data_IF_909827827394
#
_entry.id   IF_909827827394
#
_cell.length_a   1.000
_cell.length_b   1.000
_cell.length_c   1.000
_cell.angle_alpha   90.00
_cell.angle_beta   90.00
_cell.angle_gamma   90.00
#
_symmetry.space_group_name_H-M   'P 1'
#
loop_
_entity.id
_entity.type
_entity.pdbx_description
1 polymer ?
#
# COMPACT_ATOMS: atom_id res chain seq x y z
N UNK A 1 31.83 9.05 8.91
CA UNK A 1 30.03 8.77 8.79
C UNK A 1 29.55 7.87 7.76
N UNK A 2 29.65 7.88 6.62
CA UNK A 2 28.73 7.49 5.83
C UNK A 2 28.66 5.74 5.53
N UNK A 3 30.09 4.88 6.04
CA UNK A 3 30.70 3.35 5.91
C UNK A 3 28.67 3.14 7.59
N UNK A 4 28.48 3.58 8.33
CA UNK A 4 27.39 2.77 9.10
C UNK A 4 26.28 2.92 8.50
N UNK A 5 25.96 3.90 7.63
CA UNK A 5 24.34 3.62 6.71
C UNK A 5 24.43 2.76 5.82
N UNK A 6 25.68 2.07 5.32
CA UNK A 6 25.46 1.32 4.47
C UNK A 6 25.50 -0.15 5.05
N UNK A 7 26.12 -0.23 6.29
CA UNK A 7 25.84 -1.60 7.17
C UNK A 7 24.21 -1.81 7.99
N UNK A 8 23.64 -0.74 7.94
CA UNK A 8 22.11 -0.59 8.26
C UNK A 8 21.16 -1.40 7.34
N UNK A 9 21.46 -1.25 5.87
CA UNK A 9 20.54 -1.49 4.69
C UNK A 9 21.41 -2.96 4.19
N UNK A 10 22.35 -3.67 4.55
CA UNK A 10 22.50 -5.44 4.47
C UNK A 10 21.71 -5.43 5.60
N UNK A 11 20.58 -6.51 5.55
CA UNK A 11 19.33 -7.26 5.94
C UNK A 11 20.25 -8.48 6.49
N UNK A 12 21.12 -8.34 7.50
CA UNK A 12 21.60 -9.59 8.45
C UNK A 12 20.17 -10.63 8.30
N UNK A 13 19.95 -11.40 7.75
CA UNK A 13 18.87 -12.46 8.32
C UNK A 13 19.36 -12.90 9.31
N UNK A 14 18.07 -13.15 10.69
CA UNK A 14 18.01 -13.69 11.64
C UNK A 14 17.86 -15.00 11.34
N UNK A 15 18.37 -15.95 10.81
CA UNK A 15 18.34 -16.91 10.96
C UNK A 15 19.87 -17.82 11.06
N UNK A 16 20.17 -17.83 12.02
CA UNK A 16 21.76 -18.55 12.42
C UNK A 16 21.11 -20.33 12.04
N UNK A 17 21.45 -20.53 11.28
CA UNK A 17 21.62 -22.48 10.68
C UNK A 17 22.84 -22.36 10.65
N UNK A 18 23.25 -22.89 12.01
CA UNK A 18 24.70 -23.55 12.74
C UNK A 18 24.64 -24.54 11.45
N UNK A 19 25.23 -24.19 10.40
CA UNK A 19 26.73 -25.38 9.90
C UNK A 19 26.66 -24.70 8.44
N UNK A 20 27.93 -24.50 8.11
CA UNK A 20 29.22 -24.08 7.80
C UNK A 20 28.50 -23.85 5.97
N UNK A 21 27.93 -23.02 5.02
CA UNK A 21 28.02 -22.53 3.95
C UNK A 21 27.48 -21.36 3.60
N UNK A 22 28.00 -19.94 3.69
CA UNK A 22 27.05 -18.86 3.46
C UNK A 22 26.69 -18.96 1.93
N UNK A 23 25.58 -19.11 1.56
CA UNK A 23 25.18 -19.13 0.07
C UNK A 23 24.33 -18.16 0.19
N UNK A 24 24.82 -16.47 -0.70
CA UNK A 24 24.15 -15.70 -0.72
C UNK A 24 24.08 -15.63 -1.85
N UNK A 25 22.71 -16.72 -1.93
CA UNK A 25 21.57 -16.76 -3.00
C UNK A 25 20.92 -15.29 -2.57
N UNK A 26 20.75 -14.47 -3.90
CA UNK A 26 20.10 -13.31 -4.24
C UNK A 26 18.51 -13.36 -4.12
N UNK A 27 17.88 -14.54 -4.33
CA UNK A 27 16.73 -14.88 -4.44
C UNK A 27 15.89 -15.14 -2.70
N UNK A 28 14.89 -14.08 -2.73
CA UNK A 28 14.15 -14.14 -1.63
C UNK A 28 13.11 -15.21 -2.05
N UNK A 29 13.28 -16.62 -1.35
CA UNK A 29 12.02 -17.51 -1.25
C UNK A 29 10.62 -16.97 -1.57
N UNK A 30 10.28 -17.75 -2.08
CA UNK A 30 8.59 -17.48 -2.37
C UNK A 30 7.83 -17.55 -0.87
N UNK A 31 8.01 -17.97 0.25
CA UNK A 31 7.40 -18.08 1.49
C UNK A 31 7.57 -16.59 2.20
N UNK A 32 9.06 -16.25 1.96
CA UNK A 32 9.34 -14.91 2.53
C UNK A 32 8.97 -13.95 1.75
N UNK A 33 8.45 -13.60 0.26
CA UNK A 33 7.74 -12.68 -0.41
C UNK A 33 5.96 -12.79 0.01
N UNK A 34 5.88 -14.14 0.26
CA UNK A 34 3.97 -13.92 1.05
C UNK A 34 3.76 -13.82 2.32
N UNK A 35 4.93 -13.85 3.00
CA UNK A 35 4.43 -14.61 4.44
C UNK A 35 4.84 -12.65 5.06
N UNK A 36 4.60 -12.26 6.61
CA UNK A 36 5.08 -11.01 6.56
C UNK A 36 4.10 -10.23 6.52
N UNK A 37 4.52 -8.70 7.40
CA UNK A 37 4.23 -7.31 7.21
C UNK A 37 4.20 -6.67 6.03
N UNK A 38 5.23 -6.57 4.62
CA UNK A 38 5.29 -6.58 4.26
C UNK A 38 5.35 -7.20 2.84
N UNK A 39 4.95 -8.49 2.95
CA UNK A 39 4.42 -9.87 2.47
C UNK A 39 3.09 -9.07 0.74
N UNK A 40 3.03 -9.93 -0.05
CA UNK A 40 1.80 -9.71 -0.97
C UNK A 40 0.50 -10.05 0.10
N UNK A 41 0.10 -10.62 0.56
CA UNK A 41 -0.85 -11.06 1.17
C UNK A 41 -1.20 -9.60 2.28
N UNK A 42 -0.46 -9.11 2.82
CA UNK A 42 -0.94 -8.28 3.43
C UNK A 42 -1.12 -6.98 3.05
N UNK A 43 -0.01 -6.93 1.85
CA UNK A 43 0.27 -5.33 1.13
C UNK A 43 -1.19 -5.21 -0.22
N UNK A 44 -1.04 -6.38 -0.56
CA UNK A 44 -2.22 -6.64 -1.80
C UNK A 44 -3.64 -7.01 -1.73
N UNK A 45 -3.99 -8.15 -0.55
CA UNK A 45 -5.09 -8.41 -0.09
C UNK A 45 -5.83 -8.26 0.72
N UNK A 46 -5.23 -7.81 2.07
CA UNK A 46 -5.49 -7.45 3.07
C UNK A 46 -5.67 -5.46 3.62
N UNK A 47 -4.70 -4.79 2.48
CA UNK A 47 -4.46 -3.44 3.01
C UNK A 47 -4.26 -2.78 1.33
N UNK A 48 -4.80 -3.23 0.24
CA UNK A 48 -4.37 -2.53 -0.99
C UNK A 48 -4.84 -1.22 -1.34
N UNK A 49 -3.59 -0.09 -1.96
CA UNK A 49 -3.77 1.29 -2.08
C UNK A 49 -4.74 1.25 -3.30
N UNK A 50 -6.18 1.95 -3.13
CA UNK A 50 -6.93 2.05 -3.77
C UNK A 50 -6.70 3.28 -4.73
N UNK A 51 -6.68 3.50 -6.11
CA UNK A 51 -6.09 4.38 -6.97
C UNK A 51 -7.74 5.41 -7.39
N UNK A 52 -8.70 4.72 -6.80
CA UNK A 52 -10.15 6.24 -7.10
C UNK A 52 -10.20 6.45 -5.50
N UNK A 53 -9.98 6.99 -4.40
CA UNK A 53 -10.19 7.78 -3.76
C UNK A 53 -9.27 8.96 -2.97
N UNK A 54 -10.30 9.42 -1.91
CA UNK A 54 -9.76 11.11 -1.76
C UNK A 54 -10.09 10.41 -0.18
N UNK A 55 -9.58 11.15 0.49
CA UNK A 55 -9.85 11.58 1.95
C UNK A 55 -9.37 13.06 2.08
N UNK A 56 -10.67 13.45 3.03
CA UNK A 56 -10.54 14.89 3.59
C UNK A 56 -11.11 14.84 4.74
N UNK A 57 -10.36 16.13 5.93
CA UNK A 57 -11.58 16.60 6.80
C UNK A 57 -13.22 17.00 6.85
N UNK A 58 -13.67 16.22 7.90
CA UNK A 58 -15.17 16.26 8.00
C UNK A 58 -15.68 17.80 8.73
N UNK A 59 -16.73 18.32 8.27
CA UNK A 59 -17.01 19.97 8.19
C UNK A 59 -19.15 19.39 8.98
N UNK A 60 -19.69 19.66 9.84
CA UNK A 60 -21.13 19.41 9.84
C UNK A 60 -21.33 20.32 8.85
N UNK A 61 -22.52 20.06 8.43
CA UNK A 61 -23.36 21.19 7.33
C UNK A 61 -24.81 20.52 7.93
N UNK A 62 -25.61 21.73 7.93
CA UNK A 62 -26.79 21.23 8.24
C UNK A 62 -28.08 21.60 7.07
N UNK A 63 -27.44 21.87 5.99
CA UNK A 63 -28.16 22.53 4.95
C UNK A 63 -28.21 21.40 3.92
N UNK A 64 -27.63 19.96 3.86
CA UNK A 64 -27.67 18.88 3.22
C UNK A 64 -28.27 17.79 3.74
N UNK A 65 -29.09 16.85 2.69
CA UNK A 65 -30.30 16.05 3.45
C UNK A 65 -29.31 14.74 3.84
N UNK A 66 -30.25 13.78 4.46
CA UNK A 66 -29.63 12.55 5.43
C UNK A 66 -28.22 11.85 4.73
N UNK A 67 -28.89 11.44 2.83
CA UNK A 67 -28.07 10.65 2.59
C UNK A 67 -27.17 10.82 1.53
N UNK A 68 -26.90 12.42 1.64
CA UNK A 68 -25.87 13.27 1.07
C UNK A 68 -24.89 13.83 1.62
N UNK A 69 -23.79 13.85 0.94
CA UNK A 69 -21.88 14.49 1.33
C UNK A 69 -21.62 15.34 0.12
N UNK A 70 -21.29 16.40 0.95
CA UNK A 70 -20.58 17.59 0.49
C UNK A 70 -18.89 17.50 -0.03
N UNK A 71 -18.69 17.30 -1.42
CA UNK A 71 -17.58 17.20 -1.85
C UNK A 71 -16.83 18.33 -2.56
N UNK A 72 -15.51 18.73 -1.82
CA UNK A 72 -14.74 19.72 -2.57
C UNK A 72 -14.30 19.82 -3.64
N UNK A 73 -14.62 20.80 -4.35
CA UNK A 73 -14.38 20.76 -6.01
C UNK A 73 -13.03 20.45 -6.74
N UNK A 74 -12.16 20.47 -6.02
CA UNK A 74 -11.00 19.78 -6.30
C UNK A 74 -10.87 18.12 -6.09
N UNK A 75 -12.28 17.97 -5.10
CA UNK A 75 -11.89 16.54 -5.21
C UNK A 75 -12.59 15.81 -6.58
N UNK A 76 -14.05 16.09 -6.65
CA UNK A 76 -14.56 15.96 -7.67
C UNK A 76 -14.16 16.38 -9.24
N UNK A 77 -12.88 17.74 -9.65
CA UNK A 77 -12.68 17.35 -10.19
C UNK A 77 -11.13 16.34 -10.93
N UNK A 78 -11.22 15.97 -9.62
CA UNK A 78 -10.08 14.92 -9.68
C UNK A 78 -10.25 13.52 -9.93
N UNK A 79 -11.66 13.54 -9.92
CA UNK A 79 -12.09 11.67 -9.63
C UNK A 79 -13.58 11.76 -10.68
N UNK A 80 -12.48 10.68 -12.09
CA UNK A 80 -13.04 10.91 -13.12
C UNK A 80 -14.26 9.39 -13.02
N UNK A 81 -15.41 9.69 -13.13
CA UNK A 81 -15.88 8.85 -13.62
C UNK A 81 -16.60 8.51 -15.19
N UNK A 82 -16.54 6.53 -14.98
CA UNK A 82 -16.94 6.69 -16.96
C UNK A 82 -17.92 5.82 -16.65
N UNK A 83 -18.90 7.03 -17.35
CA UNK A 83 -20.10 6.38 -17.90
C UNK A 83 -19.81 5.45 -18.97
N UNK A 84 -20.83 4.25 -18.84
CA UNK A 84 -20.73 3.34 -20.14
C UNK A 84 -21.57 3.60 -20.91
N UNK A 85 -21.39 4.05 -22.00
CA UNK A 85 -22.89 4.40 -23.23
C UNK A 85 -23.47 3.17 -23.46
N UNK A 86 -24.55 2.70 -22.77
CA UNK A 86 -25.53 1.77 -23.05
C UNK A 86 -26.30 2.04 -24.60
N UNK A 87 -25.66 1.87 -25.62
CA UNK A 87 -26.16 1.83 -27.31
C UNK A 87 -27.45 0.72 -26.95
N UNK A 88 -28.69 1.55 -26.57
CA UNK A 88 -30.21 0.68 -27.02
C UNK A 88 -30.53 1.01 -28.87
#
# INVERSE_FOLDING_TARGET
MAKHCIEKYLMIPDDVASNGLKKYSYRISIPKMLKGKYGIIEQTLMGKKISYRMRSVITPAPDIGIEEVSIPRICAESLGIKEYDTAL
#
